data_IF_674075626693
#
_entry.id   IF_674075626693
#
_cell.length_a   1.000
_cell.length_b   1.000
_cell.length_c   1.000
_cell.angle_alpha   90.00
_cell.angle_beta   90.00
_cell.angle_gamma   90.00
#
_symmetry.space_group_name_H-M   'P 1'
#
loop_
_entity.id
_entity.type
_entity.pdbx_description
1 polymer ?
#
# COMPACT_ATOMS: atom_id res chain seq x y z
N UNK A 1 11.00 -14.43 -11.40
CA UNK A 1 10.39 -14.91 -10.34
C UNK A 1 10.55 -16.02 -9.11
N UNK A 2 10.34 -17.30 -9.46
CA UNK A 2 10.54 -18.17 -8.36
C UNK A 2 11.18 -17.83 -7.30
N UNK A 3 12.79 -17.60 -7.98
CA UNK A 3 13.60 -17.87 -7.23
C UNK A 3 13.53 -16.11 -6.30
N UNK A 4 13.02 -15.45 -6.54
CA UNK A 4 12.74 -13.76 -5.80
C UNK A 4 11.83 -14.29 -4.80
N UNK A 5 10.41 -15.39 -5.09
CA UNK A 5 9.74 -16.09 -3.94
C UNK A 5 9.83 -16.46 -3.34
N UNK A 6 11.18 -17.58 -3.65
CA UNK A 6 11.43 -18.51 -2.71
C UNK A 6 12.47 -17.64 -1.17
N UNK A 7 13.11 -16.84 -1.92
CA UNK A 7 14.45 -16.33 -1.52
C UNK A 7 13.51 -15.09 -0.20
N UNK A 8 12.41 -14.89 -0.84
CA UNK A 8 11.62 -13.77 0.55
C UNK A 8 10.90 -14.29 1.67
N UNK A 9 10.83 -15.57 1.68
CA UNK A 9 10.52 -16.38 2.82
C UNK A 9 11.10 -15.99 4.24
N UNK A 10 12.74 -15.54 3.87
CA UNK A 10 13.49 -15.05 5.44
C UNK A 10 13.77 -13.53 4.92
N UNK A 11 12.75 -13.01 4.23
CA UNK A 11 13.40 -11.31 4.39
C UNK A 11 12.35 -10.16 5.02
N UNK A 12 12.78 -9.50 5.68
CA UNK A 12 11.60 -8.86 6.69
C UNK A 12 11.49 -7.77 5.24
N UNK A 13 11.45 -6.88 4.39
CA UNK A 13 10.83 -6.22 3.36
C UNK A 13 11.78 -6.56 2.07
N UNK A 14 10.93 -6.60 0.60
CA UNK A 14 11.10 -6.69 -0.53
C UNK A 14 11.48 -5.37 -0.97
N UNK A 15 12.73 -4.79 -1.51
CA UNK A 15 12.69 -3.95 -2.37
C UNK A 15 12.29 -4.44 -3.79
N UNK A 16 11.45 -3.15 -4.65
CA UNK A 16 11.39 -3.09 -6.07
C UNK A 16 11.24 -1.73 -6.60
N UNK A 17 12.02 -1.67 -7.98
CA UNK A 17 12.08 -0.35 -8.58
C UNK A 17 10.70 -0.73 -9.68
N UNK A 18 9.68 0.71 -9.26
CA UNK A 18 8.17 0.81 -9.69
C UNK A 18 8.72 0.79 -11.53
N UNK A 19 7.50 0.04 -12.25
CA UNK A 19 7.89 -0.20 -13.93
C UNK A 19 7.98 1.39 -14.18
N UNK A 20 9.42 1.75 -14.68
CA UNK A 20 9.25 2.90 -16.07
C UNK A 20 8.06 3.22 -17.03
N UNK A 21 7.38 4.09 -16.68
CA UNK A 21 6.54 4.52 -17.13
C UNK A 21 6.26 4.90 -18.83
N UNK A 22 7.70 4.60 -19.48
CA UNK A 22 8.37 4.96 -20.63
C UNK A 22 8.56 3.62 -21.78
N UNK A 23 7.47 3.98 -22.77
CA UNK A 23 7.43 2.81 -24.12
C UNK A 23 7.26 1.18 -24.06
N UNK A 24 6.30 0.97 -23.53
CA UNK A 24 5.64 -0.16 -24.25
C UNK A 24 4.14 -0.97 -23.58
N UNK A 25 3.16 -0.71 -24.76
CA UNK A 25 1.80 -0.32 -24.17
C UNK A 25 1.33 -1.65 -24.01
N UNK A 26 2.28 -2.87 -24.65
CA UNK A 26 2.01 -4.35 -24.29
C UNK A 26 2.37 -4.83 -23.17
N UNK A 27 3.50 -3.90 -22.86
CA UNK A 27 3.83 -4.91 -21.12
C UNK A 27 2.49 -4.96 -20.06
N UNK A 28 2.63 -5.83 -19.23
CA UNK A 28 1.27 -6.24 -18.24
C UNK A 28 2.36 -4.88 -16.91
N UNK A 29 0.83 -4.18 -16.76
CA UNK A 29 1.49 -2.89 -16.12
C UNK A 29 1.77 -3.20 -14.49
N UNK A 30 2.32 -4.49 -13.92
CA UNK A 30 3.21 -4.68 -13.06
C UNK A 30 4.01 -5.52 -12.67
N UNK A 31 4.55 -6.49 -14.10
CA UNK A 31 5.81 -7.33 -14.47
C UNK A 31 6.09 -7.91 -12.90
N UNK A 32 6.90 -8.23 -12.64
CA UNK A 32 8.14 -8.97 -11.97
C UNK A 32 7.18 -8.61 -10.14
N UNK A 33 7.28 -7.52 -9.96
CA UNK A 33 6.59 -6.77 -8.72
C UNK A 33 4.96 -6.55 -8.06
N UNK A 34 4.61 -7.12 -9.49
CA UNK A 34 2.82 -7.63 -8.84
C UNK A 34 2.93 -9.20 -8.47
N UNK A 35 3.44 -9.65 -9.40
CA UNK A 35 3.58 -11.38 -8.71
C UNK A 35 4.03 -11.61 -7.58
N UNK A 36 5.57 -10.70 -7.22
CA UNK A 36 6.17 -10.98 -6.22
C UNK A 36 5.26 -10.42 -4.91
N UNK A 37 4.14 -9.46 -4.99
CA UNK A 37 3.73 -9.14 -4.35
C UNK A 37 2.15 -9.58 -3.53
N UNK A 38 1.76 -10.66 -4.84
CA UNK A 38 1.14 -11.36 -4.15
C UNK A 38 1.25 -12.90 -3.72
N UNK A 39 2.92 -13.38 -4.07
CA UNK A 39 3.24 -14.99 -3.64
C UNK A 39 4.59 -14.69 -2.52
N UNK A 40 5.07 -13.44 -2.76
CA UNK A 40 5.77 -12.98 -1.21
C UNK A 40 5.34 -13.35 0.21
N UNK A 41 5.85 -13.67 1.16
CA UNK A 41 5.16 -13.84 2.41
C UNK A 41 5.66 -12.39 3.47
N UNK A 42 6.71 -11.55 2.60
CA UNK A 42 7.16 -10.58 3.40
C UNK A 42 6.22 -9.57 2.41
N UNK A 43 6.12 -7.73 3.46
CA UNK A 43 5.93 -6.67 2.88
C UNK A 43 6.91 -6.35 1.40
N UNK A 44 5.98 -6.09 0.68
CA UNK A 44 7.26 -5.59 -0.83
C UNK A 44 6.86 -3.56 -0.72
N UNK A 45 8.10 -3.08 -0.64
CA UNK A 45 8.44 -2.13 -0.78
C UNK A 45 8.49 -1.12 -2.52
N UNK A 46 7.56 -0.95 -3.01
CA UNK A 46 7.52 -0.25 -4.23
C UNK A 46 8.06 1.24 -4.60
N UNK A 47 9.62 1.18 -5.33
CA UNK A 47 10.24 2.50 -5.12
C UNK A 47 9.96 3.16 -6.73
N UNK A 48 9.44 4.49 -6.42
CA UNK A 48 9.26 5.31 -7.98
C UNK A 48 10.62 5.55 -8.89
N UNK A 49 10.80 5.84 -9.51
CA UNK A 49 12.33 6.05 -9.94
C UNK A 49 12.66 7.69 -9.57
N UNK A 50 11.01 8.49 -9.07
CA UNK A 50 11.49 9.98 -8.68
C UNK A 50 11.66 10.22 -7.08
N UNK A 51 11.73 8.51 -6.29
CA UNK A 51 11.76 9.10 -4.79
C UNK A 51 13.57 8.50 -4.79
N UNK A 52 13.63 9.80 -3.88
CA UNK A 52 15.56 9.75 -3.67
C UNK A 52 15.84 9.18 -2.50
N UNK A 53 14.58 8.95 -1.44
CA UNK A 53 14.71 8.38 -0.44
C UNK A 53 13.83 7.56 0.39
N UNK A 54 13.52 7.12 1.26
CA UNK A 54 12.50 6.43 1.83
C UNK A 54 12.70 6.26 3.81
N UNK A 55 11.70 7.42 4.09
CA UNK A 55 12.04 7.89 5.35
C UNK A 55 10.82 7.10 5.85
N UNK A 56 11.63 6.11 6.86
CA UNK A 56 10.59 5.32 7.92
C UNK A 56 10.39 5.82 9.20
N UNK A 57 10.86 6.97 9.21
CA UNK A 57 10.26 7.82 10.67
C UNK A 57 9.54 8.87 10.18
N UNK A 58 9.29 8.93 9.45
CA UNK A 58 8.28 10.14 8.35
C UNK A 58 6.87 9.65 8.64
N UNK A 59 5.26 10.24 8.71
CA UNK A 59 4.10 10.29 8.80
C UNK A 59 4.13 8.96 7.88
N UNK A 60 3.57 8.20 8.28
CA UNK A 60 2.46 6.75 7.41
C UNK A 60 1.62 6.95 6.95
N UNK A 61 0.99 6.54 6.28
CA UNK A 61 -0.39 6.81 5.37
C UNK A 61 -0.74 4.79 5.41
N UNK A 62 -2.18 4.70 6.22
CA UNK A 62 -2.52 3.36 5.65
C UNK A 62 -3.24 3.47 5.12
N UNK A 63 -3.59 3.16 3.53
CA UNK A 63 -5.13 3.44 2.89
C UNK A 63 -5.63 2.20 3.66
N UNK A 64 -7.33 2.44 4.31
CA UNK A 64 -7.81 1.24 4.46
C UNK A 64 -9.26 1.28 3.83
N UNK A 65 -9.61 -0.04 3.79
CA UNK A 65 -10.61 -0.20 3.05
C UNK A 65 -11.66 -1.61 3.60
N UNK A 66 -11.49 -1.97 4.82
CA UNK A 66 -11.45 -2.75 5.48
C UNK A 66 -11.37 -4.31 5.01
N UNK A 67 -10.91 -4.48 4.17
CA UNK A 67 -10.50 -5.65 3.55
C UNK A 67 -9.50 -6.68 4.20
N UNK A 68 -9.34 -8.18 4.34
CA UNK A 68 -8.40 -8.90 4.73
C UNK A 68 -6.93 -8.36 4.20
N UNK A 69 -6.75 -8.28 3.04
CA UNK A 69 -5.50 -7.37 2.54
C UNK A 69 -5.09 -6.28 3.26
N UNK A 70 -5.77 -5.44 3.46
CA UNK A 70 -5.57 -3.85 3.84
C UNK A 70 -5.15 -4.29 5.49
N UNK A 71 -6.06 -5.32 5.89
CA UNK A 71 -5.06 -6.33 7.55
C UNK A 71 -4.30 -6.77 7.28
N UNK A 72 -3.84 -7.26 6.55
CA UNK A 72 -2.20 -8.17 6.74
C UNK A 72 -1.19 -7.04 6.25
N UNK A 73 -1.86 -6.31 4.78
CA UNK A 73 -0.55 -4.94 4.79
C UNK A 73 -0.32 -4.23 6.31
N UNK A 74 -1.15 -4.37 6.70
CA UNK A 74 -1.23 -3.49 8.50
C UNK A 74 -0.53 -4.13 9.44
N UNK A 75 -0.70 -5.38 8.94
CA UNK A 75 0.16 -6.82 9.94
C UNK A 75 1.53 -6.69 9.53
N UNK A 76 1.71 -6.70 8.25
CA UNK A 76 2.95 -7.29 7.55
C UNK A 76 4.11 -5.68 8.20
N UNK A 77 3.18 -4.89 8.10
CA UNK A 77 4.20 -3.38 8.13
C UNK A 77 4.29 -2.97 9.73
N UNK A 78 3.79 -3.67 10.65
CA UNK A 78 4.20 -2.83 11.90
C UNK A 78 5.78 -2.75 12.39
N UNK A 79 6.53 -3.69 11.67
CA UNK A 79 8.48 -3.05 12.02
C UNK A 79 8.68 -2.05 11.90
N UNK A 80 8.02 -1.61 10.52
CA UNK A 80 8.15 -0.12 9.76
C UNK A 80 7.45 0.94 10.45
N UNK A 81 6.03 0.39 10.49
CA UNK A 81 5.38 1.65 11.39
C UNK A 81 5.44 1.52 12.47
N UNK A 82 6.54 0.95 13.78
CA UNK A 82 6.61 1.58 15.26
C UNK A 82 7.70 2.38 14.82
N UNK A 83 8.62 3.25 13.61
CA UNK A 83 8.90 3.83 13.83
C UNK A 83 8.63 5.00 13.09
N UNK A 84 7.37 5.13 12.58
CA UNK A 84 6.60 6.17 12.11
C UNK A 84 6.43 7.33 13.23
N UNK A 85 6.66 8.75 12.44
CA UNK A 85 6.04 9.71 13.47
C UNK A 85 4.75 9.85 13.70
N UNK A 86 3.71 9.09 12.90
CA UNK A 86 2.24 9.54 12.66
C UNK A 86 2.05 8.80 12.01
N UNK A 87 0.94 7.89 12.44
CA UNK A 87 0.13 6.88 11.47
C UNK A 87 -1.20 7.11 10.90
N UNK A 88 -1.28 7.77 9.75
CA UNK A 88 -2.90 8.47 9.17
C UNK A 88 -3.22 7.44 8.55
N UNK A 89 -4.29 6.70 9.40
CA UNK A 89 -5.42 5.60 8.74
C UNK A 89 -6.74 6.39 8.01
N UNK A 90 -6.38 6.00 6.56
CA UNK A 90 -7.26 6.81 5.67
C UNK A 90 -8.18 5.80 5.24
N UNK A 91 -9.37 6.07 4.99
CA UNK A 91 -10.64 5.65 4.64
C UNK A 91 -11.33 6.74 3.17
N UNK A 92 -11.28 5.89 1.94
CA UNK A 92 -12.08 6.92 1.18
C UNK A 92 -13.05 5.91 0.47
N UNK A 93 -14.21 5.88 1.01
CA UNK A 93 -14.92 5.63 0.44
C UNK A 93 -16.52 5.99 0.88
N UNK A 94 -17.57 5.62 -0.03
CA UNK A 94 -19.36 5.46 0.44
C UNK A 94 -19.86 4.14 0.95
N UNK A 95 -18.94 2.88 0.73
CA UNK A 95 -19.53 2.23 0.75
C UNK A 95 -18.41 1.10 1.46
N UNK A 96 -18.50 1.04 2.97
CA UNK A 96 -16.90 0.16 3.67
C UNK A 96 -17.81 -1.38 4.08
N UNK A 97 -17.62 -1.98 3.54
CA UNK A 97 -18.09 -3.62 3.32
C UNK A 97 -16.68 -3.90 4.05
N UNK A 98 -16.35 -4.47 5.19
CA UNK A 98 -15.71 -5.24 5.81
C UNK A 98 -15.19 -4.26 7.29
N UNK A 99 -13.75 -4.71 7.65
CA UNK A 99 -13.69 -3.84 9.09
C UNK A 99 -13.67 -2.76 9.34
N UNK A 100 -14.12 -2.10 10.25
CA UNK A 100 -14.23 -0.38 10.33
C UNK A 100 -12.71 0.00 10.84
N UNK A 101 -12.19 1.12 10.41
CA UNK A 101 -10.75 1.74 10.39
C UNK A 101 -10.39 1.68 11.86
N UNK A 102 -11.55 2.03 12.74
CA UNK A 102 -11.21 2.02 13.85
C UNK A 102 -10.80 0.84 14.67
N UNK A 103 -11.14 -0.51 14.40
CA UNK A 103 -10.04 -1.77 14.73
C UNK A 103 -8.87 -1.74 13.75
N UNK A 104 -8.30 -1.19 13.06
CA UNK A 104 -6.98 -0.85 12.59
C UNK A 104 -6.57 0.16 13.69
N UNK A 105 -7.26 1.43 14.16
CA UNK A 105 -6.42 2.44 15.12
C UNK A 105 -6.11 1.24 16.19
N UNK A 106 -7.33 0.44 17.31
CA UNK A 106 -6.97 -0.47 18.10
C UNK A 106 -6.11 -1.31 17.96
N UNK A 107 -5.94 -1.87 17.02
CA UNK A 107 -4.93 -2.67 16.74
C UNK A 107 -3.60 -2.38 16.50
N UNK A 108 -3.33 -0.90 16.10
CA UNK A 108 -2.10 -0.29 16.27
C UNK A 108 -1.68 0.24 17.58
N UNK A 109 -2.68 0.56 18.57
CA UNK A 109 -3.03 1.18 19.79
C UNK A 109 -2.26 0.19 20.54
N UNK A 110 -2.83 -1.15 20.34
CA UNK A 110 -2.20 -2.52 21.42
C UNK A 110 -0.40 -2.80 20.73
N UNK A 111 0.32 -2.53 19.91
CA UNK A 111 1.18 -2.34 19.47
C UNK A 111 1.76 -0.96 19.82
N UNK A 112 1.72 -0.18 20.55
CA UNK A 112 2.09 0.99 21.04
C UNK A 112 2.41 2.12 20.43
N UNK A 113 1.67 1.57 18.93
CA UNK A 113 1.46 3.02 17.52
C UNK A 113 0.49 3.78 17.61
N UNK A 114 1.32 5.30 17.87
CA UNK A 114 0.13 6.23 17.06
C UNK A 114 -0.68 6.38 15.97
N UNK A 115 -2.16 6.32 16.23
CA UNK A 115 -2.93 6.35 14.97
C UNK A 115 -3.99 7.64 14.61
N UNK A 116 -4.04 7.88 13.98
CA UNK A 116 -5.44 9.10 13.28
C UNK A 116 -5.91 8.94 12.15
N UNK A 117 -7.13 8.83 12.63
CA UNK A 117 -8.48 8.11 11.51
C UNK A 117 -8.99 9.40 10.73
N UNK A 118 -9.07 9.16 9.53
CA UNK A 118 -9.53 9.75 8.53
C UNK A 118 -10.48 9.55 7.51
N UNK A 119 -11.72 9.72 7.58
CA UNK A 119 -12.87 9.48 6.63
C UNK A 119 -12.21 10.41 5.93
N UNK A 120 -11.69 10.12 4.21
CA UNK A 120 -11.51 11.05 2.94
C UNK A 120 -12.54 10.91 1.85
N UNK A 121 -13.44 11.82 1.43
CA UNK A 121 -13.89 12.05 0.91
C UNK A 121 -13.75 12.02 -1.05
N UNK A 122 -14.28 11.05 -1.62
CA UNK A 122 -13.58 10.85 -3.24
C UNK A 122 -14.03 12.09 -3.85
N UNK A 123 -15.04 12.81 -3.55
CA UNK A 123 -15.63 14.17 -4.26
C UNK A 123 -15.70 13.68 -5.85
N UNK A 124 -16.15 12.56 -5.79
CA UNK A 124 -16.31 12.15 -7.81
C UNK A 124 -14.78 11.84 -8.55
N UNK A 125 -13.76 11.54 -7.69
CA UNK A 125 -12.43 11.40 -7.78
C UNK A 125 -12.32 9.98 -7.61
N UNK A 126 -11.29 9.24 -8.40
CA UNK A 126 -10.87 7.97 -8.50
C UNK A 126 -10.48 7.86 -7.30
N UNK A 127 -10.82 6.51 -6.21
CA UNK A 127 -9.73 6.17 -5.03
C UNK A 127 -8.28 6.30 -5.14
N UNK A 128 -7.67 6.29 -6.11
CA UNK A 128 -6.02 6.56 -6.25
C UNK A 128 -5.27 7.67 -5.91
N UNK A 129 -6.51 8.47 -7.02
CA UNK A 129 -6.34 9.98 -7.08
C UNK A 129 -6.58 10.90 -5.54
N UNK A 130 -7.77 10.35 -4.81
CA UNK A 130 -7.71 10.83 -3.68
C UNK A 130 -6.93 10.02 -2.31
N UNK A 131 -6.65 8.54 -2.76
CA UNK A 131 -5.64 8.79 -1.60
C UNK A 131 -4.22 9.85 -1.87
N UNK A 132 -3.41 9.99 -3.20
CA UNK A 132 -2.71 10.42 -3.34
C UNK A 132 -2.47 12.24 -2.83
N UNK A 133 -3.63 12.06 -3.02
CA UNK A 133 -4.19 14.20 -2.41
C UNK A 133 -4.05 13.63 -0.96
N UNK A 134 -4.60 12.80 -0.21
CA UNK A 134 -4.53 12.58 0.89
C UNK A 134 -3.06 12.30 1.71
N UNK A 135 -2.15 11.62 1.03
CA UNK A 135 -0.92 11.85 0.97
C UNK A 135 -0.46 13.06 1.42
N UNK A 136 -0.53 13.52 0.17
CA UNK A 136 0.38 15.21 0.27
C UNK A 136 -0.25 15.99 1.32
N UNK A 137 -1.85 16.06 2.18
CA UNK A 137 -2.15 16.99 2.60
C UNK A 137 -1.59 16.68 3.90
N UNK A 138 -1.61 14.96 4.52
CA UNK A 138 -1.13 14.77 5.67
C UNK A 138 0.61 14.20 5.63
N UNK A 139 1.43 14.99 4.55
CA UNK A 139 2.74 14.93 4.61
C UNK A 139 3.28 13.25 4.66
N UNK A 140 2.93 12.73 4.57
CA UNK A 140 3.28 11.13 4.46
C UNK A 140 4.33 11.30 3.72
N UNK A 141 5.52 10.69 4.25
CA UNK A 141 6.64 9.43 3.61
C UNK A 141 6.60 8.57 2.66
N UNK A 142 5.55 7.55 3.06
CA UNK A 142 5.46 6.29 2.28
C UNK A 142 3.77 6.19 2.46
N UNK A 143 3.63 5.34 1.80
CA UNK A 143 2.21 4.87 2.36
C UNK A 143 1.97 2.96 1.71
N UNK A 144 0.80 2.60 3.08
CA UNK A 144 1.15 0.94 3.10
C UNK A 144 -0.64 0.74 2.67
N UNK A 145 -1.06 -0.35 2.15
CA UNK A 145 -2.05 -0.29 1.30
C UNK A 145 -1.91 -2.09 1.01
N UNK A 146 -3.11 -2.58 1.13
CA UNK A 146 -3.51 -3.99 0.83
C UNK A 146 -3.34 -4.27 -0.81
N UNK A 147 -3.10 -4.78 -1.34
CA UNK A 147 -2.43 -5.17 -2.45
C UNK A 147 -3.65 -6.35 -3.16
N UNK A 148 -4.39 -6.37 -4.13
CA UNK A 148 -5.12 -7.42 -4.37
C UNK A 148 -6.31 -7.91 -4.07
N UNK A 149 -7.10 -7.28 -3.43
CA UNK A 149 -8.33 -7.22 -2.86
C UNK A 149 -9.25 -7.23 -3.56
N UNK A 150 -9.66 -8.41 -4.19
CA UNK A 150 -10.95 -8.97 -4.11
C UNK A 150 -10.99 -10.29 -4.46
N UNK A 151 -11.46 -11.10 -4.37
CA UNK A 151 -11.33 -12.34 -4.70
C UNK A 151 -12.74 -13.07 -5.59
N UNK A 152 -11.79 -12.79 -6.65
CA UNK A 152 -12.52 -12.66 -7.85
C UNK A 152 -11.54 -13.29 -9.05
N UNK A 153 -11.23 -14.17 -9.02
CA UNK A 153 -10.59 -15.35 -10.35
C UNK A 153 -9.02 -14.94 -10.54
N UNK A 154 -8.27 -15.77 -10.64
CA UNK A 154 -6.79 -16.36 -10.36
C UNK A 154 -6.04 -15.82 -12.03
N UNK A 155 -6.69 -14.80 -12.46
CA UNK A 155 -6.47 -14.96 -13.90
C UNK A 155 -6.19 -13.88 -14.40
N UNK A 156 -6.60 -12.86 -14.47
CA UNK A 156 -6.68 -11.43 -14.97
C UNK A 156 -6.43 -9.79 -14.29
N UNK A 157 -7.14 -9.29 -13.08
CA UNK A 157 -7.39 -8.32 -12.63
C UNK A 157 -6.99 -7.79 -11.46
N UNK A 158 -5.83 -7.08 -11.67
CA UNK A 158 -5.06 -6.15 -10.66
C UNK A 158 -6.33 -5.09 -10.25
N UNK A 159 -6.49 -4.95 -8.97
CA UNK A 159 -7.44 -3.92 -8.73
C UNK A 159 -6.85 -2.60 -8.73
N UNK A 160 -7.57 -2.13 -9.83
CA UNK A 160 -7.16 -0.80 -10.61
C UNK A 160 -6.89 0.51 -9.73
N UNK A 161 -7.10 0.54 -8.53
CA UNK A 161 -6.08 1.61 -7.64
C UNK A 161 -4.95 0.80 -7.24
N UNK A 162 -4.57 -0.19 -6.96
CA UNK A 162 -3.24 -0.87 -7.21
C UNK A 162 -2.43 -0.76 -7.87
N UNK A 163 -2.97 -0.94 -8.96
CA UNK A 163 -2.27 -0.40 -10.03
C UNK A 163 -1.95 1.24 -10.77
N UNK A 164 -3.06 1.60 -10.75
CA UNK A 164 -2.81 3.38 -10.83
C UNK A 164 -2.29 3.58 -9.31
N UNK A 165 -1.70 3.52 -8.42
CA UNK A 165 -0.83 3.87 -7.42
C UNK A 165 0.40 3.37 -8.23
N UNK A 166 0.76 2.38 -8.04
CA UNK A 166 1.97 1.98 -9.06
C UNK A 166 2.43 2.73 -9.89
N UNK A 167 1.57 3.12 -10.56
CA UNK A 167 2.19 3.68 -11.96
C UNK A 167 2.29 5.63 -11.39
N UNK A 168 1.78 6.32 -10.66
CA UNK A 168 1.50 7.34 -10.43
C UNK A 168 1.78 8.00 -8.88
N UNK A 169 2.32 7.12 -8.11
CA UNK A 169 3.12 7.54 -6.91
C UNK A 169 4.03 8.28 -6.78
N UNK A 170 4.23 9.18 -6.27
CA UNK A 170 5.62 10.33 -5.91
C UNK A 170 6.11 9.98 -4.81
N UNK A 171 5.20 8.34 -3.65
CA UNK A 171 5.73 8.03 -2.25
C UNK A 171 6.01 6.96 -2.63
N UNK A 172 6.79 6.27 -1.85
CA UNK A 172 6.92 4.69 -1.84
C UNK A 172 5.63 4.00 -1.67
N UNK A 173 5.60 2.94 -1.84
CA UNK A 173 4.28 1.83 -1.56
C UNK A 173 4.89 0.72 -1.24
N UNK A 174 4.18 -0.04 0.21
CA UNK A 174 4.23 -1.10 0.79
C UNK A 174 3.29 -1.65 1.21
#
# INVERSE_FOLDING_TARGET
IQTLIDQSRLMDVVVLSQPHTGGDADRPPLGIGGDVAIHARAPVLSVGAKVTGFDVSGNAMLAWNGSGEAANALRLSLPLLRHAGMVHIVEVSDDTRGLPSTEASAYLSRHGIASELHEWPAKGRKVDVALLHAAVELDAAYMVLGAYGHSRLRETILGGVTRDLIRSSHLPLL
#
